data_IF_099361047515
#
_entry.id   IF_099361047515
#
_cell.length_a   1.000
_cell.length_b   1.000
_cell.length_c   1.000
_cell.angle_alpha   90.00
_cell.angle_beta   90.00
_cell.angle_gamma   90.00
#
_symmetry.space_group_name_H-M   'P 1'
#
loop_
_entity.id
_entity.type
_entity.pdbx_description
1 polymer ?
#
# COMPACT_ATOMS: atom_id res chain seq x y z
N UNK A 1 15.51 11.13 21.59
CA UNK A 1 16.43 9.90 21.35
C UNK A 1 15.87 9.05 21.96
N UNK A 2 14.82 8.34 21.50
CA UNK A 2 14.48 7.23 22.66
C UNK A 2 15.76 5.85 21.91
N UNK A 3 16.62 6.11 23.26
CA UNK A 3 18.30 4.86 22.94
C UNK A 3 17.45 3.25 23.29
N UNK A 4 16.06 3.05 23.29
CA UNK A 4 15.51 1.83 23.55
C UNK A 4 16.65 0.65 22.32
N UNK A 5 16.98 -0.33 23.30
CA UNK A 5 18.18 -1.38 22.67
C UNK A 5 16.55 -2.26 22.03
N UNK A 6 17.10 -3.52 20.91
CA UNK A 6 16.34 -4.34 20.72
C UNK A 6 15.99 -5.50 21.78
N UNK A 7 16.59 -5.69 22.47
CA UNK A 7 16.18 -6.56 23.87
C UNK A 7 15.04 -6.05 25.04
N UNK A 8 14.88 -4.32 24.55
CA UNK A 8 14.00 -3.95 25.69
C UNK A 8 12.56 -3.66 25.15
N UNK A 9 12.82 -3.53 23.77
CA UNK A 9 11.89 -3.51 22.80
C UNK A 9 10.87 -4.87 22.73
N UNK A 10 12.14 -6.30 22.53
CA UNK A 10 11.41 -7.21 22.64
C UNK A 10 10.51 -7.83 24.19
N UNK A 11 11.21 -7.02 25.44
CA UNK A 11 10.46 -7.09 26.66
C UNK A 11 9.37 -6.52 26.12
N UNK A 12 9.15 -5.50 25.67
CA UNK A 12 7.93 -4.10 25.68
C UNK A 12 6.69 -5.23 25.17
N UNK A 13 7.28 -6.06 23.59
CA UNK A 13 6.34 -6.64 23.00
C UNK A 13 5.84 -7.83 23.79
N UNK A 14 6.63 -8.69 24.33
CA UNK A 14 6.18 -9.86 25.41
C UNK A 14 5.79 -9.24 26.55
N UNK A 15 6.43 -8.13 27.42
CA UNK A 15 5.28 -8.09 28.80
C UNK A 15 4.08 -7.46 28.38
N UNK A 16 3.79 -6.91 27.45
CA UNK A 16 2.02 -5.95 27.21
C UNK A 16 1.28 -7.39 27.88
N UNK A 17 1.81 -8.13 28.40
CA UNK A 17 0.92 -8.90 28.88
C UNK A 17 1.18 -9.03 30.84
N UNK A 18 2.73 -8.64 30.67
CA UNK A 18 2.97 -8.98 32.75
C UNK A 18 3.37 -7.27 32.95
N UNK A 19 2.71 -6.76 33.90
CA UNK A 19 3.20 -5.43 34.25
C UNK A 19 4.31 -4.50 34.95
N UNK A 20 5.34 -5.25 34.45
CA UNK A 20 6.62 -4.30 34.42
C UNK A 20 7.01 -3.39 33.37
N UNK A 21 6.54 -2.38 33.29
CA UNK A 21 6.16 -1.22 32.62
C UNK A 21 7.92 -0.57 32.26
N UNK A 22 7.80 0.05 31.09
CA UNK A 22 9.10 0.83 30.43
C UNK A 22 9.29 1.95 31.96
N UNK A 23 10.39 1.99 32.07
CA UNK A 23 11.40 2.95 33.05
C UNK A 23 10.83 4.50 32.62
N UNK A 24 10.02 5.01 33.20
CA UNK A 24 9.73 6.77 33.25
C UNK A 24 8.35 6.12 31.96
N UNK A 25 7.67 5.76 31.47
CA UNK A 25 7.05 5.73 30.21
C UNK A 25 5.89 4.59 30.66
N UNK A 26 4.55 4.63 30.48
CA UNK A 26 3.18 3.69 30.71
C UNK A 26 2.50 3.68 29.43
N UNK A 27 3.12 2.61 28.98
CA UNK A 27 2.66 1.87 27.09
C UNK A 27 1.12 2.26 26.96
N UNK A 28 0.47 3.07 25.71
CA UNK A 28 -0.66 3.06 25.80
C UNK A 28 -0.90 2.15 24.46
N UNK A 29 -0.03 1.90 23.49
CA UNK A 29 -0.44 1.17 22.51
C UNK A 29 0.78 0.34 22.12
N UNK A 30 0.96 -0.61 21.66
CA UNK A 30 1.61 -1.82 20.95
C UNK A 30 1.25 -2.77 19.96
N UNK A 31 1.35 -2.53 18.53
CA UNK A 31 0.77 -3.47 18.07
C UNK A 31 0.93 -3.51 16.24
N UNK A 32 0.57 -3.87 15.39
CA UNK A 32 0.87 -4.44 14.24
C UNK A 32 -0.01 -3.85 13.36
N UNK A 33 0.34 -2.64 12.94
CA UNK A 33 -0.83 -1.96 11.92
C UNK A 33 -0.32 -1.90 10.49
N UNK A 34 -1.88 -2.12 9.75
CA UNK A 34 -1.21 -2.27 8.35
C UNK A 34 -1.79 -0.88 7.91
N UNK A 35 -1.09 0.08 7.67
CA UNK A 35 -1.02 1.26 6.78
C UNK A 35 -2.21 1.01 5.95
N UNK A 36 -2.74 0.18 4.46
CA UNK A 36 -3.88 -0.07 4.21
C UNK A 36 -5.07 0.57 4.51
N UNK A 37 -5.45 0.10 5.77
CA UNK A 37 -6.60 0.28 6.79
C UNK A 37 -6.64 1.93 7.28
N UNK A 38 -5.31 2.56 6.91
CA UNK A 38 -5.61 4.12 7.09
C UNK A 38 -5.34 4.95 5.94
N UNK A 39 -5.59 3.99 4.47
CA UNK A 39 -5.81 4.84 3.64
C UNK A 39 -4.90 5.15 2.67
N UNK A 40 -3.96 3.92 2.86
CA UNK A 40 -2.78 4.18 2.05
C UNK A 40 -2.63 2.83 1.27
N UNK A 41 -2.40 3.12 -0.17
CA UNK A 41 -2.74 2.06 -1.57
C UNK A 41 -1.86 1.05 -1.44
N UNK A 42 -0.91 0.38 -0.35
CA UNK A 42 -0.24 -0.31 -0.33
C UNK A 42 -0.51 -1.02 1.33
N UNK A 43 -0.32 -2.43 1.41
CA UNK A 43 0.13 -3.33 2.29
C UNK A 43 1.50 -2.87 2.76
N UNK A 44 1.32 -2.51 4.01
CA UNK A 44 2.20 -2.29 4.90
C UNK A 44 2.12 -2.22 6.43
N UNK A 45 3.01 -3.28 7.10
CA UNK A 45 2.56 -3.60 8.52
C UNK A 45 3.98 -3.22 9.08
N UNK A 46 3.50 -2.38 10.21
CA UNK A 46 4.31 -1.97 11.29
C UNK A 46 4.54 -1.83 12.44
N UNK A 47 5.44 -2.70 13.18
CA UNK A 47 4.95 -2.50 15.00
C UNK A 47 5.07 -1.12 15.22
N UNK A 48 3.91 -0.55 15.51
CA UNK A 48 3.83 0.87 15.72
C UNK A 48 3.60 0.47 17.97
N UNK A 49 4.55 1.81 18.19
CA UNK A 49 4.28 1.46 19.97
C UNK A 49 4.35 2.55 20.52
N UNK A 50 3.41 3.48 21.27
CA UNK A 50 3.21 4.88 21.90
C UNK A 50 3.44 4.52 23.54
N UNK A 51 4.26 4.96 24.00
CA UNK A 51 4.53 5.58 25.32
C UNK A 51 4.32 6.91 25.71
N UNK A 52 3.37 7.18 27.19
CA UNK A 52 3.41 8.42 27.61
C UNK A 52 4.21 8.39 28.47
N UNK A 53 4.73 9.30 29.14
CA UNK A 53 5.33 9.32 30.17
C UNK A 53 4.93 9.57 31.38
N UNK A 54 5.39 8.99 32.63
CA UNK A 54 4.07 8.33 33.76
C UNK A 54 3.96 9.46 34.64
N UNK A 55 4.60 11.23 34.51
CA UNK A 55 4.58 11.91 35.17
C UNK A 55 3.36 13.02 34.76
N UNK A 56 3.12 12.40 33.91
CA UNK A 56 2.08 13.31 33.13
C UNK A 56 0.71 12.58 32.95
N UNK A 57 0.71 11.67 32.96
CA UNK A 57 -0.30 10.68 33.21
C UNK A 57 -0.83 9.98 34.93
N UNK A 58 -0.15 10.36 35.65
CA UNK A 58 -0.25 10.33 37.27
C UNK A 58 -1.55 9.10 37.42
N UNK A 59 -0.93 8.20 37.10
CA UNK A 59 -1.75 6.60 38.03
C UNK A 59 -3.25 7.39 37.72
N UNK A 60 -3.56 8.06 36.63
CA UNK A 60 -5.27 8.12 36.48
C UNK A 60 -5.71 6.98 35.51
N UNK A 61 -6.14 6.29 35.76
CA UNK A 61 -6.51 4.91 35.36
C UNK A 61 -7.76 5.50 34.23
N UNK A 62 -8.74 6.44 34.25
CA UNK A 62 -9.62 7.41 33.75
C UNK A 62 -8.93 7.20 32.08
N UNK A 63 -8.15 8.15 32.23
CA UNK A 63 -7.15 9.02 31.64
C UNK A 63 -6.18 7.48 30.09
N UNK A 64 -6.04 7.20 31.16
CA UNK A 64 -4.99 5.84 30.43
C UNK A 64 -6.03 4.83 29.32
N UNK A 65 -6.70 4.62 30.49
CA UNK A 65 -7.88 3.82 29.14
C UNK A 65 -9.10 4.56 27.84
N UNK A 66 -9.22 5.80 28.47
CA UNK A 66 -9.71 7.22 27.30
C UNK A 66 -8.28 6.68 25.83
N UNK A 67 -7.44 7.01 26.55
CA UNK A 67 -6.31 7.07 25.50
C UNK A 67 -5.99 6.06 24.94
N UNK A 68 -5.98 4.62 25.46
CA UNK A 68 -5.65 3.61 24.52
C UNK A 68 -6.72 3.44 23.65
N UNK A 69 -8.11 3.46 24.28
CA UNK A 69 -9.23 3.74 23.63
C UNK A 69 -9.14 3.99 22.38
N UNK A 70 -9.05 5.29 22.18
CA UNK A 70 -9.06 6.11 21.28
C UNK A 70 -7.65 6.06 19.91
N UNK A 71 -6.63 5.35 20.55
CA UNK A 71 -5.38 5.09 19.70
C UNK A 71 -5.98 4.27 18.90
N UNK A 72 -6.31 2.73 19.66
CA UNK A 72 -7.22 1.69 19.04
C UNK A 72 -7.95 2.23 18.35
N UNK A 73 -9.12 2.96 18.26
CA UNK A 73 -9.78 3.31 17.46
C UNK A 73 -9.39 3.84 16.29
N UNK A 74 -8.48 4.30 16.09
CA UNK A 74 -7.93 5.17 15.23
C UNK A 74 -6.62 4.05 14.21
N UNK A 75 -5.76 3.54 14.95
CA UNK A 75 -4.90 2.33 14.31
C UNK A 75 -5.83 1.40 13.90
N UNK A 76 -6.31 0.83 14.34
CA UNK A 76 -7.09 -0.23 13.51
C UNK A 76 -7.78 -0.24 12.74
N UNK A 77 -8.21 1.17 12.07
CA UNK A 77 -8.39 1.55 10.80
C UNK A 77 -9.96 1.92 10.88
N UNK A 78 -10.71 1.30 12.28
CA UNK A 78 -11.89 0.83 12.21
C UNK A 78 -13.04 2.50 12.20
N UNK A 79 -12.39 3.41 12.39
CA UNK A 79 -13.28 5.22 12.16
C UNK A 79 -13.12 4.78 10.46
N UNK A 80 -13.17 4.52 9.95
CA UNK A 80 -13.04 4.60 8.15
C UNK A 80 -12.93 2.90 7.36
N UNK A 81 -13.61 3.20 6.78
CA UNK A 81 -14.02 2.09 5.89
C UNK A 81 -12.90 1.26 4.68
N UNK A 82 -11.88 1.78 5.14
CA UNK A 82 -10.59 1.02 4.52
C UNK A 82 -10.18 -0.06 4.94
N UNK A 83 -10.83 -0.72 6.01
CA UNK A 83 -10.34 -2.19 6.15
C UNK A 83 -11.34 -3.32 5.27
N UNK A 84 -12.50 -2.57 4.88
CA UNK A 84 -13.36 -3.58 4.06
C UNK A 84 -13.15 -3.20 2.64
N UNK A 85 -12.93 -1.75 2.38
CA UNK A 85 -12.82 -1.09 1.29
C UNK A 85 -11.44 -0.01 0.84
N UNK A 86 -10.34 -0.79 0.49
CA UNK A 86 -9.16 -0.16 0.86
C UNK A 86 -8.64 0.39 -0.64
N UNK A 87 -8.03 1.55 -0.32
CA UNK A 87 -7.62 2.62 -1.33
C UNK A 87 -6.55 1.67 -2.66
N UNK A 88 -6.78 2.16 -3.96
CA UNK A 88 -6.50 0.76 -4.96
C UNK A 88 -5.29 1.84 -5.64
N UNK A 89 -4.29 0.96 -6.59
CA UNK A 89 -3.02 1.49 -7.27
C UNK A 89 -3.82 2.44 -8.37
N UNK A 90 -4.58 2.13 -9.38
CA UNK A 90 -5.38 2.55 -10.21
C UNK A 90 -6.12 3.71 -10.09
N UNK A 91 -6.37 4.07 -8.91
CA UNK A 91 -7.49 5.10 -8.49
C UNK A 91 -6.02 6.89 -7.88
N UNK A 92 -4.96 6.22 -7.27
CA UNK A 92 -3.81 6.95 -7.08
C UNK A 92 -3.12 7.68 -8.45
N UNK A 93 -3.22 6.55 -9.12
CA UNK A 93 -2.32 6.69 -10.11
C UNK A 93 -3.15 7.50 -11.35
N UNK A 94 -4.59 7.40 -11.72
CA UNK A 94 -5.12 7.65 -12.69
C UNK A 94 -6.24 9.65 -11.87
N UNK A 95 -6.08 9.20 -10.21
CA UNK A 95 -6.44 10.69 -9.80
C UNK A 95 -7.77 10.54 -9.82
N UNK A 96 -8.74 9.29 -9.76
CA UNK A 96 -10.27 9.61 -9.62
C UNK A 96 -10.44 8.32 -8.65
N UNK A 97 -11.99 8.27 -8.70
CA UNK A 97 -12.39 7.39 -7.49
C UNK A 97 -13.09 6.25 -8.52
N UNK A 98 -12.68 4.70 -8.19
CA UNK A 98 -13.49 3.50 -8.52
C UNK A 98 -14.42 3.89 -9.52
N UNK A 99 -15.91 4.46 -8.93
CA UNK A 99 -16.76 4.69 -9.98
C UNK A 99 -16.55 5.85 -10.94
N UNK A 100 -15.52 6.11 -11.29
CA UNK A 100 -15.12 6.90 -12.29
C UNK A 100 -14.06 5.83 -13.33
N UNK A 101 -13.84 4.74 -13.28
CA UNK A 101 -12.32 4.57 -13.86
C UNK A 101 -12.85 2.91 -14.74
N UNK A 102 -14.63 2.97 -14.55
CA UNK A 102 -14.97 1.65 -15.44
C UNK A 102 -13.97 1.23 -17.01
N UNK A 103 -14.84 2.13 -17.68
CA UNK A 103 -13.50 2.23 -19.10
C UNK A 103 -12.09 2.06 -18.87
N UNK A 104 -11.41 2.84 -18.22
CA UNK A 104 -9.95 2.46 -17.50
C UNK A 104 -9.65 1.65 -17.20
N UNK A 105 -9.93 0.94 -16.35
CA UNK A 105 -10.17 -0.63 -15.81
C UNK A 105 -10.00 -1.56 -17.22
N UNK A 106 -11.16 -1.29 -17.94
CA UNK A 106 -11.45 -2.61 -18.88
C UNK A 106 -11.18 -2.37 -19.97
N UNK A 107 -10.60 -1.32 -20.54
CA UNK A 107 -9.24 -0.93 -21.41
C UNK A 107 -7.90 -1.82 -20.74
N UNK A 108 -7.31 -1.29 -19.68
CA UNK A 108 -6.13 -2.08 -19.39
C UNK A 108 -6.53 -3.48 -18.77
N UNK A 109 -7.24 -4.36 -18.43
CA UNK A 109 -7.72 -5.43 -18.29
C UNK A 109 -7.92 -6.67 -18.98
N UNK A 110 -8.36 -5.70 -20.47
CA UNK A 110 -8.03 -6.43 -21.50
C UNK A 110 -7.07 -7.00 -22.30
N UNK A 111 -6.34 -5.91 -22.14
CA UNK A 111 -4.40 -6.08 -22.73
C UNK A 111 -4.24 -7.60 -22.20
N UNK A 112 -4.63 -8.18 -21.16
CA UNK A 112 -4.16 -9.31 -20.38
C UNK A 112 -4.88 -10.69 -21.38
N UNK A 113 -5.98 -10.50 -22.43
CA UNK A 113 -6.37 -11.94 -22.89
C UNK A 113 -5.21 -12.45 -23.60
N UNK A 114 -5.94 -13.66 -23.88
CA UNK A 114 -4.70 -14.62 -24.39
C UNK A 114 -3.59 -15.05 -23.79
N UNK A 115 -3.33 -14.26 -22.66
CA UNK A 115 -1.54 -14.39 -22.00
C UNK A 115 -1.33 -15.72 -21.61
N UNK A 116 -2.47 -16.61 -21.14
CA UNK A 116 -2.46 -17.92 -20.58
C UNK A 116 -2.24 -18.86 -21.60
N UNK A 117 -2.35 -18.68 -22.99
CA UNK A 117 -2.12 -19.30 -24.03
C UNK A 117 -0.75 -19.28 -24.75
N UNK A 118 -0.33 -17.42 -24.42
CA UNK A 118 0.68 -17.40 -24.98
C UNK A 118 1.81 -18.01 -24.07
N UNK A 119 2.01 -18.06 -22.50
CA UNK A 119 2.66 -18.44 -21.60
C UNK A 119 2.65 -20.02 -21.83
N UNK A 120 1.29 -20.87 -21.89
CA UNK A 120 1.20 -22.05 -21.94
C UNK A 120 1.56 -22.80 -21.13
N UNK A 121 2.00 -22.69 -19.81
CA UNK A 121 2.13 -23.42 -18.18
C UNK A 121 0.79 -23.70 -17.84
N UNK A 122 1.05 -24.56 -16.70
CA UNK A 122 -0.29 -25.46 -16.56
C UNK A 122 -0.62 -24.09 -14.86
N UNK A 123 0.37 -23.20 -14.22
CA UNK A 123 0.05 -22.41 -13.66
C UNK A 123 -1.05 -21.54 -14.33
N UNK A 124 -0.37 -20.70 -15.77
CA UNK A 124 -1.35 -19.85 -16.37
C UNK A 124 -2.66 -20.40 -16.71
N UNK A 125 -2.73 -21.39 -17.36
CA UNK A 125 -3.96 -21.98 -17.22
C UNK A 125 -5.68 -22.34 -16.02
N UNK A 126 -4.24 -22.04 -15.27
CA UNK A 126 -5.20 -22.18 -13.50
C UNK A 126 -5.78 -20.98 -13.31
N UNK A 127 -4.64 -19.94 -13.63
CA UNK A 127 -4.82 -18.44 -13.69
C UNK A 127 -5.73 -18.03 -14.69
N UNK A 128 -5.90 -18.55 -15.90
CA UNK A 128 -7.01 -18.14 -16.73
C UNK A 128 -8.38 -18.57 -15.69
N UNK A 129 -8.67 -19.63 -15.62
CA UNK A 129 -10.00 -20.26 -14.83
C UNK A 129 -9.99 -19.83 -13.48
N UNK A 130 -8.93 -19.78 -12.44
CA UNK A 130 -9.48 -18.58 -10.65
C UNK A 130 -9.84 -17.10 -11.14
N UNK A 131 -8.94 -16.34 -11.98
CA UNK A 131 -8.96 -15.13 -11.87
C UNK A 131 -9.61 -14.79 -13.09
N UNK A 132 -9.17 -14.86 -14.60
CA UNK A 132 -9.43 -14.18 -15.75
C UNK A 132 -11.26 -14.59 -16.63
N UNK A 133 -11.43 -15.98 -15.68
CA UNK A 133 -12.96 -16.18 -16.40
C UNK A 133 -14.06 -15.88 -15.19
N UNK A 134 -13.33 -15.60 -14.37
CA UNK A 134 -14.33 -14.76 -13.08
C UNK A 134 -14.53 -13.11 -13.23
N UNK A 135 -13.45 -12.65 -14.14
CA UNK A 135 -13.58 -11.17 -14.06
C UNK A 135 -15.03 -10.77 -15.07
N UNK A 136 -15.75 -9.61 -14.24
CA UNK A 136 -17.20 -9.12 -15.23
C UNK A 136 -16.39 -8.27 -15.82
N UNK A 137 -15.40 -7.48 -15.80
CA UNK A 137 -14.99 -6.39 -16.44
C UNK A 137 -15.57 -5.03 -16.18
N UNK A 138 -16.33 -5.13 -15.23
CA UNK A 138 -17.51 -3.93 -13.92
C UNK A 138 -15.98 -3.55 -13.36
N UNK A 139 -15.95 -2.23 -12.72
CA UNK A 139 -14.61 -2.29 -11.72
C UNK A 139 -15.30 -2.59 -10.49
N UNK A 140 -16.28 -1.98 -10.39
CA UNK A 140 -16.72 -1.93 -9.03
C UNK A 140 -17.15 -3.88 -8.08
N UNK A 141 -17.63 -4.74 -9.38
CA UNK A 141 -18.30 -5.65 -9.25
C UNK A 141 -16.82 -6.68 -9.22
N UNK A 142 -15.97 -6.48 -9.62
CA UNK A 142 -14.31 -7.36 -9.67
C UNK A 142 -13.79 -6.58 -8.68
N UNK A 143 -13.90 -5.27 -7.91
CA UNK A 143 -12.84 -4.44 -6.93
C UNK A 143 -13.47 -5.44 -5.50
N UNK A 144 -15.02 -5.68 -5.20
CA UNK A 144 -15.53 -6.58 -4.41
C UNK A 144 -14.89 -7.93 -3.99
N UNK A 145 -15.14 -8.28 -5.40
CA UNK A 145 -14.58 -9.78 -5.75
C UNK A 145 -13.28 -10.13 -4.66
N UNK A 146 -12.37 -9.11 -5.84
CA UNK A 146 -11.24 -9.18 -5.34
C UNK A 146 -10.40 -8.84 -3.86
N UNK A 147 -11.29 -7.93 -3.52
CA UNK A 147 -10.54 -7.13 -2.13
C UNK A 147 -12.08 -8.39 -0.83
N UNK A 148 -13.02 -9.67 -1.86
CA UNK A 148 -13.07 -10.32 -0.54
C UNK A 148 -14.24 -9.68 0.06
N UNK A 149 -15.44 -8.67 -0.34
CA UNK A 149 -16.13 -8.11 -0.03
C UNK A 149 -17.39 -8.36 -0.06
N UNK A 150 -17.55 -9.06 1.07
CA UNK A 150 -19.07 -10.48 0.90
C UNK A 150 -20.31 -10.16 1.12
N UNK A 151 -20.87 -9.03 1.84
CA UNK A 151 -21.82 -8.27 2.49
C UNK A 151 -21.53 -6.92 1.85
N UNK A 152 -22.44 -6.80 1.20
CA UNK A 152 -22.72 -5.67 0.49
C UNK A 152 -23.57 -4.61 0.45
N UNK A 153 -23.43 -3.49 1.56
CA UNK A 153 -24.41 -2.38 1.59
C UNK A 153 -24.19 -1.29 1.04
N UNK A 154 -25.02 -1.05 0.13
CA UNK A 154 -24.58 0.06 -1.22
C UNK A 154 -24.33 1.66 -0.47
N UNK A 155 -24.85 2.20 0.77
CA UNK A 155 -24.83 3.01 1.37
C UNK A 155 -22.98 3.30 1.97
N UNK A 156 -22.87 2.10 2.79
CA UNK A 156 -21.47 1.75 3.04
C UNK A 156 -20.35 1.97 1.87
N UNK A 157 -20.65 1.08 0.82
CA UNK A 157 -20.02 1.41 -0.75
C UNK A 157 -19.66 2.61 -1.16
N UNK A 158 -20.56 3.57 -1.16
CA UNK A 158 -21.25 5.05 -1.61
C UNK A 158 -20.15 6.18 -0.58
N UNK A 159 -20.00 5.30 1.11
CA UNK A 159 -19.59 6.38 1.70
C UNK A 159 -17.93 5.98 1.73
N UNK A 160 -17.81 4.76 1.07
CA UNK A 160 -16.13 4.26 1.24
C UNK A 160 -15.65 4.82 -0.08
N UNK A 161 -16.59 4.80 -0.68
CA UNK A 161 -15.84 5.73 -2.25
C UNK A 161 -15.83 7.21 -2.13
N UNK A 162 -16.59 7.66 -1.39
CA UNK A 162 -16.31 8.90 -1.22
C UNK A 162 -15.11 9.38 0.04
N UNK A 163 -14.99 8.94 0.85
CA UNK A 163 -13.71 8.16 1.59
C UNK A 163 -12.70 8.05 0.38
N UNK A 164 -12.71 7.52 -0.61
CA UNK A 164 -11.37 7.34 -1.65
C UNK A 164 -11.32 8.85 -2.03
N UNK A 165 -12.02 8.92 -2.97
CA UNK A 165 -11.91 10.67 -3.28
C UNK A 165 -11.35 11.92 -2.51
N UNK A 166 -12.28 11.65 -0.67
CA UNK A 166 -12.01 12.30 0.08
C UNK A 166 -10.41 12.47 0.41
N UNK A 167 -9.20 11.44 0.28
CA UNK A 167 -8.15 11.15 0.37
C UNK A 167 -7.01 11.09 -1.39
N UNK A 168 -7.88 11.16 -2.28
CA UNK A 168 -7.06 11.65 -3.06
C UNK A 168 -7.37 13.22 -3.33
N UNK A 169 -8.21 14.12 -3.03
CA UNK A 169 -8.37 15.40 -3.09
C UNK A 169 -6.97 16.19 -1.80
N UNK A 170 -7.08 15.16 -0.37
CA UNK A 170 -6.45 15.78 0.53
C UNK A 170 -4.57 15.70 -0.10
N UNK A 171 -4.24 14.33 -0.98
CA UNK A 171 -3.21 14.32 -1.47
C UNK A 171 -2.70 15.08 -2.81
N UNK A 172 -3.64 15.90 -3.10
CA UNK A 172 -3.69 16.64 -4.85
C UNK A 172 -3.64 15.76 -5.73
N UNK A 173 -4.19 14.55 -5.83
CA UNK A 173 -4.14 13.41 -6.85
C UNK A 173 -5.72 13.70 -7.43
N UNK A 174 -6.46 14.39 -7.03
CA UNK A 174 -7.84 14.32 -7.57
C UNK A 174 -7.97 15.27 -9.02
N UNK A 175 -8.78 14.06 -10.15
CA UNK A 175 -8.38 14.73 -11.34
C UNK A 175 -7.00 15.10 -11.78
N UNK A 176 -6.01 14.68 -11.41
CA UNK A 176 -4.88 14.66 -11.69
C UNK A 176 -3.85 13.39 -12.01
N UNK A 177 -4.01 13.01 -12.95
CA UNK A 177 -3.56 11.46 -13.04
C UNK A 177 -1.89 11.95 -13.27
N UNK A 178 -1.33 10.51 -12.66
CA UNK A 178 0.02 10.75 -12.66
C UNK A 178 0.70 11.27 -14.06
N UNK A 179 0.41 10.52 -15.12
CA UNK A 179 0.98 10.71 -16.74
C UNK A 179 1.23 12.23 -16.89
N UNK A 180 0.15 13.02 -16.52
CA UNK A 180 0.30 14.59 -16.62
C UNK A 180 0.50 15.09 -15.72
N UNK A 181 1.70 14.99 -15.03
CA UNK A 181 2.47 15.24 -13.93
C UNK A 181 4.12 15.93 -14.76
N UNK A 182 4.60 17.48 -14.58
CA UNK A 182 5.86 17.26 -14.90
C UNK A 182 6.26 18.05 -14.44
N UNK A 183 7.19 17.30 -13.44
CA UNK A 183 7.98 17.44 -12.10
C UNK A 183 9.38 17.75 -12.68
N UNK A 184 10.02 18.52 -12.07
CA UNK A 184 11.49 19.07 -12.27
C UNK A 184 12.42 18.01 -11.67
N UNK A 185 12.22 16.86 -11.02
CA UNK A 185 12.56 16.03 -10.53
C UNK A 185 12.88 14.40 -10.90
N UNK A 186 12.32 14.45 -11.98
CA UNK A 186 12.29 13.09 -13.44
C UNK A 186 11.55 12.25 -12.68
N UNK A 187 11.06 12.29 -11.37
CA UNK A 187 9.78 10.91 -11.10
C UNK A 187 9.03 10.75 -11.64
N UNK A 188 8.32 11.28 -12.86
CA UNK A 188 7.41 11.06 -13.86
C UNK A 188 8.23 10.30 -15.10
N UNK A 189 9.08 10.34 -15.21
CA UNK A 189 10.18 9.53 -16.42
C UNK A 189 9.58 7.81 -16.14
N UNK A 190 9.76 7.45 -17.35
CA UNK A 190 9.57 6.28 -17.64
C UNK A 190 10.74 5.49 -17.59
N UNK A 191 11.33 4.48 -16.54
CA UNK A 191 12.25 3.79 -16.49
C UNK A 191 12.62 2.78 -17.47
N UNK A 192 14.16 3.19 -18.04
CA UNK A 192 15.03 2.40 -18.84
C UNK A 192 14.62 0.64 -18.31
N UNK A 193 14.26 0.30 -19.07
CA UNK A 193 13.93 -1.52 -18.63
C UNK A 193 14.74 -2.14 -19.86
N UNK A 194 15.64 -3.13 -19.58
CA UNK A 194 15.59 -4.05 -20.94
C UNK A 194 14.74 -4.96 -21.65
N UNK A 195 15.03 -5.04 -22.91
CA UNK A 195 14.12 -5.67 -23.52
C UNK A 195 14.00 -6.92 -23.11
N UNK A 196 14.39 -7.66 -22.23
CA UNK A 196 14.20 -9.01 -21.45
C UNK A 196 12.88 -9.13 -20.20
N UNK A 197 13.36 -7.78 -19.74
CA UNK A 197 12.79 -7.36 -18.47
C UNK A 197 11.29 -7.38 -18.67
N UNK A 198 10.78 -6.25 -19.50
CA UNK A 198 9.76 -6.25 -20.80
C UNK A 198 9.30 -6.90 -21.32
N UNK A 199 9.55 -7.66 -22.47
CA UNK A 199 9.16 -8.93 -22.82
C UNK A 199 8.74 -9.67 -21.70
N UNK A 200 9.10 -10.39 -21.14
CA UNK A 200 9.07 -11.09 -19.87
C UNK A 200 7.76 -10.48 -18.88
N UNK A 201 7.73 -9.13 -18.62
CA UNK A 201 6.37 -8.50 -18.02
C UNK A 201 5.49 -8.34 -18.76
N UNK A 202 5.71 -8.21 -20.17
CA UNK A 202 4.13 -8.78 -20.95
C UNK A 202 3.44 -9.86 -21.08
N UNK A 203 4.26 -11.28 -20.03
CA UNK A 203 3.43 -11.91 -19.91
C UNK A 203 3.07 -12.31 -18.34
N UNK A 204 3.76 -11.46 -17.55
CA UNK A 204 3.01 -11.72 -15.79
C UNK A 204 1.71 -10.91 -15.66
N UNK A 205 0.73 -11.67 -15.55
CA UNK A 205 -0.70 -10.76 -15.23
C UNK A 205 -0.57 -10.20 -13.97
N UNK A 206 -1.88 -8.93 -14.13
CA UNK A 206 -1.36 -8.81 -12.56
C UNK A 206 -1.85 -9.70 -11.17
N UNK A 207 -1.34 -9.18 -10.18
CA UNK A 207 -1.06 -10.35 -9.00
C UNK A 207 0.09 -11.24 -9.08
N UNK A 208 0.63 -11.61 -10.22
CA UNK A 208 1.39 -12.68 -10.34
C UNK A 208 3.43 -12.26 -10.40
N UNK A 209 3.61 -12.84 -10.89
CA UNK A 209 5.51 -12.48 -10.36
C UNK A 209 5.99 -13.62 -11.52
N UNK A 210 7.38 -13.71 -11.18
CA UNK A 210 8.54 -14.59 -11.80
C UNK A 210 7.96 -15.76 -12.03
N UNK A 211 7.72 -16.81 -10.87
CA UNK A 211 7.07 -18.31 -11.08
C UNK A 211 6.07 -18.22 -12.01
N UNK A 212 4.77 -17.59 -12.79
CA UNK A 212 3.86 -17.75 -14.16
C UNK A 212 4.50 -17.47 -15.43
N UNK A 213 5.58 -17.11 -15.25
CA UNK A 213 6.72 -17.87 -16.72
C UNK A 213 7.68 -19.01 -16.79
N UNK A 214 7.51 -19.49 -15.22
CA UNK A 214 8.87 -20.58 -15.28
C UNK A 214 8.23 -22.10 -15.88
N UNK A 215 9.38 -22.26 -16.44
CA UNK A 215 9.59 -23.27 -17.40
C UNK A 215 9.66 -22.76 -18.85
N UNK A 216 9.34 -21.92 -19.14
CA UNK A 216 9.38 -20.94 -20.38
C UNK A 216 10.57 -20.22 -20.67
N UNK A 217 10.78 -19.68 -21.77
CA UNK A 217 11.59 -18.90 -22.75
C UNK A 217 11.59 -17.29 -21.47
N UNK A 218 10.86 -17.05 -20.86
CA UNK A 218 11.06 -15.72 -19.99
C UNK A 218 11.42 -16.13 -18.73
N UNK A 219 11.47 -17.24 -18.20
CA UNK A 219 11.78 -17.74 -16.83
C UNK A 219 13.47 -16.87 -16.29
N UNK A 220 13.26 -16.84 -15.25
CA UNK A 220 14.72 -16.21 -14.05
C UNK A 220 14.43 -17.04 -12.60
N UNK A 221 16.05 -17.23 -12.00
CA UNK A 221 15.71 -17.74 -10.99
C UNK A 221 15.63 -16.11 -9.96
N UNK A 222 13.92 -17.09 -9.05
CA UNK A 222 13.53 -16.08 -8.18
C UNK A 222 14.26 -16.23 -6.51
N UNK A 223 15.09 -17.10 -6.25
CA UNK A 223 15.36 -17.45 -5.29
C UNK A 223 14.93 -17.69 -3.93
N UNK A 224 13.38 -17.74 -4.02
CA UNK A 224 12.41 -18.09 -3.15
C UNK A 224 11.87 -16.57 -2.46
N UNK A 225 12.49 -15.66 -3.53
CA UNK A 225 11.93 -14.01 -3.12
C UNK A 225 10.77 -13.81 -3.98
N UNK A 226 9.11 -13.95 -3.22
CA UNK A 226 7.99 -13.86 -3.67
C UNK A 226 7.82 -12.21 -4.60
N UNK A 227 9.21 -11.11 -4.07
CA UNK A 227 8.44 -10.07 -4.84
C UNK A 227 9.44 -9.92 -6.17
N UNK A 228 10.19 -11.05 -6.44
CA UNK A 228 10.79 -10.97 -7.60
C UNK A 228 9.63 -10.78 -9.13
N UNK A 229 9.63 -9.75 -9.94
CA UNK A 229 9.04 -9.66 -11.10
C UNK A 229 7.45 -9.91 -10.53
N UNK A 230 7.10 -9.31 -9.16
CA UNK A 230 5.55 -9.18 -8.84
C UNK A 230 4.96 -7.78 -9.73
N UNK A 231 4.16 -8.27 -10.26
CA UNK A 231 3.29 -7.03 -10.75
C UNK A 231 1.79 -6.45 -9.90
N UNK A 232 1.97 -5.62 -9.51
CA UNK A 232 0.86 -5.00 -9.01
C UNK A 232 -0.77 -4.97 -9.73
N UNK A 233 -1.41 -4.61 -8.61
CA UNK A 233 -2.72 -5.54 -9.37
C UNK A 233 -4.04 -3.98 -9.05
N UNK A 234 -4.27 -3.49 -10.11
CA UNK A 234 -4.78 -1.88 -10.42
C UNK A 234 -6.42 -2.06 -8.97
N UNK A 235 -6.80 -2.83 -8.70
CA UNK A 235 -7.75 -2.97 -7.60
C UNK A 235 -7.69 -3.70 -6.60
N UNK A 236 -6.31 -3.37 -5.78
CA UNK A 236 -6.10 -3.97 -4.67
C UNK A 236 -4.83 -3.37 -3.94
N UNK A 237 -4.53 -3.04 -2.98
CA UNK A 237 -3.38 -2.46 -2.55
C UNK A 237 -2.19 -3.05 -2.92
N UNK A 238 -1.04 -2.46 -3.33
CA UNK A 238 0.15 -2.62 -3.64
C UNK A 238 1.21 -3.52 -2.41
N UNK A 239 1.97 -4.34 -3.01
CA UNK A 239 2.59 -4.55 -2.75
C UNK A 239 3.51 -3.47 -1.42
N UNK A 240 4.21 -3.81 -0.25
CA UNK A 240 5.35 -2.93 0.07
C UNK A 240 6.34 -2.75 -1.10
N UNK A 241 6.80 -1.38 -1.58
CA UNK A 241 7.86 -0.76 -2.27
C UNK A 241 8.65 -0.72 -1.44
N UNK A 242 9.98 -1.68 -2.11
CA UNK A 242 11.39 -1.76 -1.63
C UNK A 242 12.23 -0.54 -1.74
N UNK A 243 12.80 -0.22 -0.93
CA UNK A 243 13.80 0.85 -0.99
C UNK A 243 15.21 0.31 -1.66
N UNK A 244 15.32 -0.92 -1.34
CA UNK A 244 16.82 -1.12 -2.02
C UNK A 244 16.54 -2.53 -2.99
N UNK A 245 16.98 -2.77 -4.05
CA UNK A 245 16.79 -4.39 -4.36
C UNK A 245 17.52 -4.37 -6.01
N UNK A 246 18.07 -5.43 -6.54
CA UNK A 246 18.66 -5.94 -7.34
C UNK A 246 17.61 -7.25 -7.84
N UNK A 247 17.38 -8.33 -9.21
CA UNK A 247 17.19 -9.05 -9.45
C UNK A 247 15.92 -9.11 -9.97
N UNK A 248 14.91 -8.30 -10.22
CA UNK A 248 13.83 -7.83 -10.77
C UNK A 248 13.13 -7.29 -9.39
N UNK A 249 13.52 -6.80 -8.28
CA UNK A 249 12.30 -6.37 -7.13
C UNK A 249 12.09 -4.70 -7.47
N UNK A 250 11.92 -4.30 -8.58
CA UNK A 250 11.72 -3.30 -8.49
C UNK A 250 10.20 -2.67 -8.90
N UNK A 251 8.93 -3.41 -8.67
CA UNK A 251 7.68 -3.09 -8.23
C UNK A 251 7.27 -2.94 -9.86
N UNK A 252 5.94 -3.63 -10.28
CA UNK A 252 5.90 -4.00 -11.95
C UNK A 252 4.34 -3.10 -11.82
N UNK A 253 4.14 -2.37 -13.29
CA UNK A 253 3.15 -1.56 -13.48
C UNK A 253 1.65 -2.57 -13.60
N UNK A 254 0.52 -2.62 -13.20
CA UNK A 254 -0.74 -3.35 -13.76
C UNK A 254 -0.83 -3.32 -15.09
N UNK A 255 -0.66 -1.98 -15.73
CA UNK A 255 -1.03 -2.12 -17.66
C UNK A 255 0.11 -3.40 -17.94
N UNK A 256 -0.12 -3.99 -18.73
CA UNK A 256 1.04 -4.90 -19.65
C UNK A 256 1.63 -4.67 -21.04
N UNK A 257 1.53 -2.70 -20.93
CA UNK A 257 2.13 -2.33 -22.04
C UNK A 257 3.02 -1.83 -20.98
N UNK A 258 3.52 -2.02 -20.20
CA UNK A 258 4.19 -1.14 -18.48
C UNK A 258 5.49 -2.13 -18.16
N UNK A 259 6.34 -2.37 -17.88
CA UNK A 259 7.08 -2.75 -16.63
C UNK A 259 7.10 -2.24 -15.61
N UNK A 260 7.94 -0.98 -15.36
CA UNK A 260 8.41 -0.96 -14.02
C UNK A 260 7.54 0.57 -13.80
N UNK A 261 6.74 0.45 -12.53
CA UNK A 261 6.16 1.63 -12.19
C UNK A 261 7.39 2.71 -12.23
N UNK A 262 6.81 3.99 -12.17
CA UNK A 262 7.87 5.04 -12.45
C UNK A 262 7.91 5.54 -10.55
N UNK A 263 9.22 6.18 -10.32
CA UNK A 263 9.24 6.92 -9.31
C UNK A 263 8.27 7.52 -8.25
N UNK A 264 7.55 8.65 -9.35
CA UNK A 264 6.25 9.44 -8.65
C UNK A 264 5.42 8.65 -8.44
N UNK A 265 5.14 7.57 -9.34
CA UNK A 265 3.60 6.10 -9.07
C UNK A 265 4.22 5.39 -7.88
N UNK A 266 5.66 5.08 -6.99
CA UNK A 266 5.74 4.72 -5.99
C UNK A 266 5.87 5.51 -4.78
N UNK A 267 5.92 7.18 -5.58
CA UNK A 267 5.40 8.02 -4.60
C UNK A 267 4.26 8.26 -4.03
N UNK A 268 3.31 8.15 -5.01
CA UNK A 268 2.11 7.76 -4.82
C UNK A 268 1.28 6.65 -3.93
N UNK A 269 1.90 5.44 -3.98
CA UNK A 269 1.55 4.59 -3.63
C UNK A 269 1.89 4.29 -1.78
N UNK A 270 3.49 5.34 -1.55
CA UNK A 270 3.74 5.98 -0.65
C UNK A 270 2.54 7.04 -0.05
N UNK A 271 1.72 7.56 -0.20
CA UNK A 271 1.08 9.26 0.23
C UNK A 271 1.84 9.95 -0.08
N UNK A 272 2.68 10.51 -0.80
CA UNK A 272 3.78 11.85 -0.91
C UNK A 272 2.85 12.46 -2.06
N UNK A 273 2.89 13.68 -1.24
CA UNK A 273 1.98 14.77 -2.04
C UNK A 273 3.02 15.22 -3.17
N UNK A 274 1.60 15.07 -4.48
CA UNK A 274 2.65 15.58 -5.88
C UNK A 274 3.78 16.65 -5.87
N UNK A 275 3.35 17.65 -5.10
CA UNK A 275 4.00 19.19 -4.54
C UNK A 275 5.37 18.56 -3.96
N UNK A 276 5.55 17.34 -3.32
CA UNK A 276 6.89 17.05 -2.81
C UNK A 276 7.74 16.78 -3.63
N UNK A 277 8.84 17.42 -4.07
CA UNK A 277 9.85 17.01 -4.62
C UNK A 277 10.88 16.47 -4.17
N UNK A 278 12.23 15.37 -4.42
CA UNK A 278 12.75 14.67 -4.38
C UNK A 278 14.44 14.96 -5.21
N UNK A 279 15.53 14.92 -4.58
CA UNK A 279 16.58 15.55 -5.08
C UNK A 279 17.55 13.86 -4.92
N UNK A 280 18.62 14.25 -5.49
CA UNK A 280 19.37 13.28 -5.70
C UNK A 280 19.48 11.92 -7.38
N UNK A 281 19.92 11.04 -7.49
CA UNK A 281 19.87 10.25 -8.92
C UNK A 281 19.16 9.52 -8.47
N UNK A 282 18.60 8.41 -9.18
CA UNK A 282 16.97 7.97 -9.49
C UNK A 282 17.28 6.86 -8.07
N UNK A 283 18.45 6.09 -8.16
CA UNK A 283 18.83 5.20 -6.92
C UNK A 283 18.08 5.48 -5.81
N UNK A 284 18.98 7.17 -5.40
CA UNK A 284 18.50 7.57 -4.41
C UNK A 284 17.65 8.00 -4.02
N UNK A 285 16.64 8.39 -4.70
CA UNK A 285 15.26 8.73 -4.83
C UNK A 285 13.94 7.55 -4.60
N UNK A 286 14.76 6.29 -5.21
CA UNK A 286 14.38 4.66 -5.11
C UNK A 286 14.02 4.47 -3.23
N UNK A 287 15.42 4.89 -2.76
CA UNK A 287 15.40 4.34 -1.58
C UNK A 287 15.24 5.43 -0.41
N UNK A 288 15.01 6.40 -0.51
CA UNK A 288 14.07 7.74 0.12
C UNK A 288 12.91 7.70 0.14
N UNK A 289 11.92 6.96 -1.26
CA UNK A 289 10.61 6.36 -1.53
C UNK A 289 10.27 5.10 -0.06
N UNK A 290 11.38 4.03 -0.61
CA UNK A 290 10.95 2.65 -0.05
C UNK A 290 10.83 2.96 1.25
N UNK A 291 12.22 3.77 1.95
CA UNK A 291 12.41 3.66 3.18
C UNK A 291 11.64 4.61 4.19
N UNK A 292 10.74 5.35 3.34
CA UNK A 292 9.89 6.51 4.22
C UNK A 292 8.71 5.43 4.83
N UNK A 293 8.15 6.16 5.72
CA UNK A 293 6.80 6.09 6.42
C UNK A 293 6.38 7.34 5.35
N UNK A 294 4.29 6.52 5.00
CA UNK A 294 3.59 7.27 4.30
C UNK A 294 3.25 8.71 4.43
N UNK A 295 3.55 9.62 4.04
CA UNK A 295 2.96 10.74 4.82
C UNK A 295 1.38 10.93 5.47
N UNK A 296 0.40 10.04 4.70
CA UNK A 296 -0.66 10.17 5.47
C UNK A 296 -1.02 8.97 6.17
N UNK A 297 -0.06 7.69 6.16
CA UNK A 297 0.40 7.52 7.69
C UNK A 297 0.43 7.98 8.86
N UNK A 298 1.87 8.64 8.78
CA UNK A 298 2.37 9.41 9.86
C UNK A 298 1.36 10.70 10.08
N UNK A 299 0.45 11.13 9.22
CA UNK A 299 -0.40 11.98 9.69
C UNK A 299 -1.27 11.58 10.56
N UNK A 300 -2.08 10.45 10.25
CA UNK A 300 -2.90 9.52 11.15
C UNK A 300 -2.56 9.06 12.45
N UNK A 301 -0.91 8.96 12.55
CA UNK A 301 -0.54 8.72 13.66
C UNK A 301 -0.17 9.79 15.03
N UNK A 302 0.15 11.10 14.21
CA UNK A 302 0.38 12.93 14.57
C UNK A 302 -0.83 13.32 15.19
N UNK A 303 -1.98 13.07 14.47
CA UNK A 303 -3.91 13.54 14.45
C UNK A 303 -3.80 12.53 15.89
N UNK A 304 -3.61 11.25 16.44
CA UNK A 304 -3.90 10.60 17.55
C UNK A 304 -3.14 11.29 18.31
N UNK A 305 -1.92 11.19 18.50
CA UNK A 305 -1.13 11.89 19.68
C UNK A 305 -1.06 13.32 19.68
N UNK A 306 -1.47 14.18 18.99
CA UNK A 306 -2.59 15.38 19.01
C UNK A 306 -3.49 15.30 19.89
N UNK A 307 -4.39 14.68 19.56
CA UNK A 307 -5.72 14.55 20.25
C UNK A 307 -5.57 14.05 21.99
N UNK A 308 -4.17 13.13 22.03
CA UNK A 308 -3.58 12.86 23.56
C UNK A 308 -3.23 13.80 24.15
N UNK A 309 -1.85 14.36 23.12
CA UNK A 309 -1.46 16.23 24.00
C UNK A 309 -2.51 17.36 24.58
N UNK A 310 -3.58 17.37 23.79
CA UNK A 310 -4.96 18.23 24.24
C UNK A 310 -5.78 17.36 25.68
N UNK A 311 -5.12 16.28 26.17
CA UNK A 311 -6.09 15.70 27.13
C UNK A 311 -5.62 15.55 28.28
N UNK A 312 -4.03 16.04 27.77
CA UNK A 312 -2.86 16.05 28.86
C UNK A 312 -2.29 17.51 29.42
N UNK A 313 -2.87 18.38 28.76
CA UNK A 313 -2.71 19.73 28.89
C UNK A 313 -4.23 20.45 29.47
#
# INVERSE_FOLDING_TARGET
NLKIRWPEVKKVISNANNGDGIEGYEIVFTGIVDFSRLGVPQKRERLIIIGVRKDLVKKDLMLLWSLRSKIEKVLSGKKRLFHKYPLTPIEVFEGAPLDKLDDRYKEIMKKWEGVWEEVGTERARTWKQRVWDKLTFNIIDDYLMINNVKQIDKRELEEALKQHEAILKELGYYNNPVYTLKLPDTTTEPPREDTAVVERMKRIPPDENHEFVRGTKWEVEGKGISLVYRRIHPLKPSYTIVAYGGGGTHGYHYDRDRATVTLREKARLQTFPDDFLFYGRKTEIRAQIGEAVPPLAARRIAEVLAEVLETLT
#
